data_IF_231429519069
#
_entry.id   IF_231429519069
#
_cell.length_a   1.000
_cell.length_b   1.000
_cell.length_c   1.000
_cell.angle_alpha   90.00
_cell.angle_beta   90.00
_cell.angle_gamma   90.00
#
_symmetry.space_group_name_H-M   'P 1'
#
loop_
_entity.id
_entity.type
_entity.pdbx_description
1 polymer ?
#
# COMPACT_ATOMS: atom_id res chain seq x y z
N UNK A 1 3.20 18.89 -17.08
CA UNK A 1 4.06 17.50 -16.65
C UNK A 1 3.69 18.01 -15.36
N UNK A 2 2.54 16.59 -14.71
CA UNK A 2 2.32 16.33 -13.55
C UNK A 2 3.88 16.25 -12.75
N UNK A 3 3.83 16.88 -11.53
CA UNK A 3 5.16 16.37 -10.34
C UNK A 3 4.52 14.93 -9.60
N UNK A 4 5.94 14.66 -9.40
CA UNK A 4 5.47 12.84 -9.00
C UNK A 4 4.90 13.08 -7.73
N UNK A 5 4.65 13.97 -6.61
CA UNK A 5 4.11 14.22 -5.72
C UNK A 5 2.57 14.35 -6.12
N UNK A 6 2.37 15.00 -7.12
CA UNK A 6 0.62 15.02 -7.54
C UNK A 6 0.36 13.52 -8.05
N UNK A 7 1.05 12.89 -8.53
CA UNK A 7 0.78 11.43 -9.14
C UNK A 7 0.73 10.38 -8.33
N UNK A 8 1.50 10.66 -7.25
CA UNK A 8 1.29 9.93 -5.64
C UNK A 8 -0.04 10.16 -4.95
N UNK A 9 -0.64 11.12 -4.97
CA UNK A 9 -1.56 11.80 -4.51
C UNK A 9 -2.96 11.43 -5.31
N UNK A 10 -2.75 11.96 -6.52
CA UNK A 10 -3.95 10.88 -7.38
C UNK A 10 -3.94 9.75 -7.35
N UNK A 11 -2.90 8.65 -7.41
CA UNK A 11 -2.82 7.26 -7.34
C UNK A 11 -3.60 7.33 -6.07
N UNK A 12 -3.14 7.50 -4.49
CA UNK A 12 -3.34 7.08 -3.31
C UNK A 12 -5.40 7.81 -3.51
N UNK A 13 -5.88 8.36 -4.11
CA UNK A 13 -7.08 8.71 -4.39
C UNK A 13 -7.92 8.02 -5.17
N UNK A 14 -7.40 8.14 -6.30
CA UNK A 14 -7.98 6.73 -6.77
C UNK A 14 -8.58 5.50 -6.25
N UNK A 15 -7.29 5.22 -5.22
CA UNK A 15 -7.37 3.63 -4.85
C UNK A 15 -8.28 3.81 -3.38
N UNK A 16 -8.44 4.93 -2.42
CA UNK A 16 -9.01 5.20 -1.41
C UNK A 16 -10.82 5.24 -1.83
N UNK A 17 -10.99 5.90 -3.06
CA UNK A 17 -12.28 5.99 -4.16
C UNK A 17 -12.78 4.22 -3.79
N UNK A 18 -11.76 3.59 -4.68
CA UNK A 18 -12.37 2.34 -4.93
C UNK A 18 -12.80 1.40 -3.42
N UNK A 19 -12.49 1.85 -2.17
CA UNK A 19 -12.72 1.83 -1.14
C UNK A 19 -13.61 2.35 -0.09
N UNK A 20 -14.16 3.41 -0.65
CA UNK A 20 -14.47 4.63 0.11
C UNK A 20 -16.40 3.64 -0.07
N UNK A 21 -17.19 3.46 0.88
CA UNK A 21 -18.27 2.87 1.03
C UNK A 21 -18.13 0.89 0.64
N UNK A 22 -17.39 0.43 0.95
CA UNK A 22 -17.47 -0.74 1.28
C UNK A 22 -17.52 -1.19 2.90
N UNK A 23 -18.05 -2.57 3.28
CA UNK A 23 -18.53 -2.97 4.76
C UNK A 23 -16.70 -2.92 5.40
N UNK A 24 -15.53 -3.25 4.51
CA UNK A 24 -14.41 -3.05 5.13
C UNK A 24 -13.46 -1.88 5.73
N UNK A 25 -14.34 -0.88 4.48
CA UNK A 25 -13.71 0.68 4.58
C UNK A 25 -12.60 0.87 6.04
N UNK A 26 -12.92 0.65 6.98
CA UNK A 26 -12.39 1.13 8.17
C UNK A 26 -11.61 0.32 8.64
N UNK A 27 -11.50 -0.71 8.33
CA UNK A 27 -10.14 -1.83 8.82
C UNK A 27 -9.27 -1.46 7.50
N UNK A 28 -9.62 -0.91 6.55
CA UNK A 28 -8.50 -0.62 5.44
C UNK A 28 -7.95 0.74 5.88
N UNK A 29 -8.74 1.50 6.36
CA UNK A 29 -8.39 2.75 6.82
C UNK A 29 -7.16 2.71 8.17
N UNK A 30 -7.61 1.49 9.09
CA UNK A 30 -6.43 1.39 10.17
C UNK A 30 -5.45 0.62 9.58
N UNK A 31 -5.44 -0.19 8.64
CA UNK A 31 -3.99 -0.92 8.03
C UNK A 31 -3.69 0.50 7.21
N UNK A 32 -4.15 1.30 6.53
CA UNK A 32 -2.87 2.34 5.47
C UNK A 32 -2.36 3.37 6.84
N UNK A 33 -3.26 3.52 8.13
CA UNK A 33 -2.80 4.20 8.97
C UNK A 33 -1.27 3.23 9.34
N UNK A 34 -1.47 2.12 9.84
CA UNK A 34 -0.09 1.80 10.46
C UNK A 34 0.74 1.40 9.21
N UNK A 35 0.31 1.17 7.81
CA UNK A 35 1.49 0.59 6.87
C UNK A 35 2.88 1.57 6.90
N UNK A 36 2.63 2.51 6.65
CA UNK A 36 4.15 3.35 7.02
C UNK A 36 5.24 3.17 8.06
N UNK A 37 4.27 2.67 9.04
CA UNK A 37 5.13 2.61 10.13
C UNK A 37 5.73 1.08 10.00
N UNK A 38 4.72 0.04 9.48
CA UNK A 38 5.42 -1.23 9.52
C UNK A 38 5.92 -1.18 8.58
N UNK A 39 6.44 -0.49 7.28
CA UNK A 39 7.44 -0.38 6.55
C UNK A 39 8.94 -0.18 6.92
N UNK A 40 8.63 0.96 8.04
CA UNK A 40 10.02 1.57 8.63
C UNK A 40 10.38 0.71 9.60
N UNK A 41 9.70 0.28 10.24
CA UNK A 41 10.11 -1.02 11.70
C UNK A 41 10.00 -1.99 11.24
N UNK A 42 9.63 -2.76 10.29
CA UNK A 42 10.06 -4.16 9.87
C UNK A 42 10.41 -4.51 8.25
N UNK A 43 10.23 -3.47 8.14
CA UNK A 43 10.74 -3.88 6.16
C UNK A 43 9.95 -4.30 5.32
N UNK A 44 9.86 -3.87 3.85
CA UNK A 44 8.68 -3.91 2.85
C UNK A 44 8.31 -5.68 2.71
N UNK A 45 9.51 -6.32 2.51
CA UNK A 45 9.12 -7.48 2.34
C UNK A 45 7.72 -8.60 3.37
N UNK A 46 8.81 -8.17 4.92
CA UNK A 46 8.19 -8.74 6.01
C UNK A 46 6.72 -8.28 6.07
N UNK A 47 6.15 -6.88 5.56
CA UNK A 47 5.19 -6.03 6.34
C UNK A 47 3.76 -7.18 4.83
N UNK A 48 4.52 -7.09 3.87
CA UNK A 48 3.23 -8.15 2.95
C UNK A 48 3.66 -9.51 3.28
N UNK A 49 4.78 -9.93 3.71
CA UNK A 49 4.08 -11.49 4.18
C UNK A 49 3.06 -11.66 5.07
N UNK A 50 3.08 -10.69 6.05
CA UNK A 50 2.04 -10.23 7.30
C UNK A 50 1.07 -10.08 6.96
N UNK A 51 0.58 -8.94 5.98
CA UNK A 51 -0.47 -8.55 5.23
C UNK A 51 -1.14 -9.96 4.10
N UNK A 52 -0.37 -10.56 3.90
CA UNK A 52 -0.83 -12.10 2.72
C UNK A 52 -1.16 -12.82 3.70
N UNK A 53 -0.59 -13.06 4.65
CA UNK A 53 -1.14 -14.11 6.01
C UNK A 53 -2.51 -14.24 6.30
N UNK A 54 -3.40 -12.76 6.41
CA UNK A 54 -4.46 -12.22 6.84
C UNK A 54 -5.60 -12.81 5.73
N UNK A 55 -6.48 -13.01 6.54
CA UNK A 55 -7.82 -13.62 5.34
C UNK A 55 -8.76 -12.63 5.59
N UNK A 56 -8.75 -11.42 5.06
CA UNK A 56 -9.28 -9.81 4.94
C UNK A 56 -8.91 -9.41 4.12
N UNK A 57 -10.52 -9.20 3.59
CA UNK A 57 -10.52 -8.08 2.50
C UNK A 57 -9.81 -6.78 2.52
N UNK A 58 -9.99 -5.49 3.53
CA UNK A 58 -9.22 -4.83 3.53
C UNK A 58 -7.65 -5.03 3.08
N UNK A 59 -6.92 -5.93 3.77
CA UNK A 59 -5.44 -6.62 3.73
C UNK A 59 -5.21 -6.77 2.24
N UNK A 60 -6.14 -7.76 1.72
CA UNK A 60 -5.96 -8.01 0.15
C UNK A 60 -6.42 -7.04 -0.97
N UNK A 61 -7.09 -5.85 -0.36
CA UNK A 61 -7.36 -4.81 -1.85
C UNK A 61 -6.17 -3.19 -1.19
N UNK A 62 -5.55 -3.82 -0.04
CA UNK A 62 -4.50 -2.97 0.43
C UNK A 62 -3.38 -3.53 -0.51
N UNK A 63 -2.90 -4.66 -0.32
CA UNK A 63 -1.81 -5.41 -1.03
C UNK A 63 -2.30 -5.01 -2.85
N UNK A 64 -3.33 -5.40 -3.40
CA UNK A 64 -3.90 -5.19 -4.74
C UNK A 64 -3.34 -3.78 -5.03
N UNK A 65 -3.55 -2.63 -4.25
CA UNK A 65 -3.08 -0.97 -4.32
C UNK A 65 -1.23 -0.93 -4.40
N UNK A 66 -1.07 -1.91 -4.02
CA UNK A 66 0.47 -1.53 -3.85
C UNK A 66 1.06 -1.82 -4.63
N UNK A 67 0.20 -3.21 -5.59
CA UNK A 67 0.94 -4.08 -7.07
C UNK A 67 0.42 -2.96 -7.92
N UNK A 68 -0.75 -1.95 -7.54
CA UNK A 68 -1.37 -0.79 -8.85
C UNK A 68 0.36 -0.05 -8.52
N UNK A 69 0.41 0.57 -7.62
CA UNK A 69 1.51 1.50 -7.39
C UNK A 69 2.53 1.40 -8.15
N UNK A 70 2.92 0.12 -7.87
CA UNK A 70 4.43 -0.69 -8.58
C UNK A 70 4.41 -0.89 -9.90
N UNK A 71 3.27 -0.76 -9.98
CA UNK A 71 3.18 -0.51 -12.05
C UNK A 71 3.06 0.66 -12.66
N UNK A 72 2.51 1.30 -11.68
CA UNK A 72 2.44 2.92 -12.40
C UNK A 72 4.09 3.21 -12.42
N UNK A 73 4.88 2.94 -11.41
CA UNK A 73 6.22 3.23 -11.42
C UNK A 73 7.07 2.36 -12.48
N UNK A 74 6.63 1.73 -12.92
CA UNK A 74 7.11 0.85 -14.00
C UNK A 74 7.69 -0.52 -13.82
N UNK A 75 7.82 -0.79 -12.49
CA UNK A 75 8.15 -1.66 -11.75
C UNK A 75 7.38 -3.11 -11.90
N UNK A 76 7.96 -4.00 -12.89
CA UNK A 76 6.95 -5.08 -13.10
C UNK A 76 7.47 -6.18 -12.37
N UNK A 77 6.57 -6.55 -11.95
CA UNK A 77 5.92 -8.48 -11.45
C UNK A 77 6.48 -9.36 -12.46
N UNK A 78 7.40 -9.82 -12.64
CA UNK A 78 7.26 -10.86 -13.40
C UNK A 78 6.05 -12.18 -13.27
N UNK A 79 5.96 -12.17 -12.04
CA UNK A 79 5.02 -13.15 -11.04
C UNK A 79 4.11 -12.59 -10.20
N UNK A 80 2.80 -13.18 -10.06
CA UNK A 80 1.27 -12.47 -9.00
C UNK A 80 2.16 -12.79 -7.88
N UNK A 81 3.71 -12.63 -7.81
CA UNK A 81 3.78 -12.96 -6.36
C UNK A 81 4.65 -12.43 -5.27
N UNK A 82 3.83 -10.77 -5.08
CA UNK A 82 4.56 -9.89 -4.63
C UNK A 82 6.20 -10.59 -3.57
N UNK A 83 5.58 -11.45 -2.77
CA UNK A 83 6.86 -11.83 -1.37
C UNK A 83 7.85 -12.44 -2.53
N UNK A 84 7.71 -13.43 -3.19
CA UNK A 84 8.84 -13.63 -4.12
C UNK A 84 9.34 -12.82 -5.11
N UNK A 85 9.10 -12.17 -6.02
CA UNK A 85 9.49 -10.98 -6.36
C UNK A 85 10.04 -9.52 -5.59
N UNK A 86 9.94 -9.39 -4.79
CA UNK A 86 10.44 -8.67 -3.48
C UNK A 86 11.83 -9.35 -3.07
N UNK A 87 12.09 -10.69 -2.39
CA UNK A 87 13.27 -11.36 -1.95
C UNK A 87 14.17 -11.70 -2.84
N UNK A 88 13.41 -11.67 -4.55
CA UNK A 88 14.83 -11.71 -5.45
C UNK A 88 15.59 -10.51 -5.77
N UNK A 89 15.18 -9.49 -5.40
CA UNK A 89 15.51 -8.46 -5.79
C UNK A 89 17.35 -7.83 -5.31
N UNK A 90 18.09 -7.87 -5.91
CA UNK A 90 19.19 -6.87 -5.53
C UNK A 90 18.92 -6.08 -4.44
N UNK A 91 19.84 -5.68 -3.33
CA UNK A 91 19.91 -5.02 -2.51
C UNK A 91 19.23 -3.49 -2.49
N UNK A 92 20.25 -2.78 -3.89
CA UNK A 92 19.60 -1.50 -4.37
C UNK A 92 18.34 -1.34 -4.48
N UNK A 93 18.06 -2.43 -5.50
CA UNK A 93 16.58 -2.18 -6.30
C UNK A 93 15.54 -2.59 -4.67
N UNK A 94 16.18 -3.64 -4.01
CA UNK A 94 14.75 -3.67 -2.63
C UNK A 94 14.50 -2.12 -1.60
N UNK A 95 16.04 -1.59 -1.53
CA UNK A 95 16.05 -0.13 -1.54
C UNK A 95 15.37 0.48 -1.90
N UNK A 96 15.16 0.88 -3.14
CA UNK A 96 14.55 1.91 -4.01
C UNK A 96 12.92 1.23 -4.01
N UNK A 97 12.71 0.15 -4.02
CA UNK A 97 11.46 0.12 -3.93
C UNK A 97 10.46 -0.06 -2.68
N UNK A 98 11.30 -0.16 -1.25
CA UNK A 98 10.99 -0.14 -0.10
C UNK A 98 10.76 1.85 0.20
N UNK A 99 11.75 2.33 -0.56
CA UNK A 99 11.46 3.78 -0.42
C UNK A 99 9.96 4.01 -0.99
N UNK A 100 10.10 3.92 -2.04
CA UNK A 100 8.73 4.42 -3.06
C UNK A 100 7.60 4.04 -2.39
N UNK A 101 7.53 2.49 -2.18
CA UNK A 101 6.58 2.48 -1.39
C UNK A 101 6.00 2.85 -0.43
N UNK A 102 7.45 3.37 0.63
CA UNK A 102 6.63 4.07 1.73
C UNK A 102 6.11 5.33 1.55
N UNK A 103 6.85 5.99 0.37
CA UNK A 103 6.54 7.14 -0.21
C UNK A 103 4.99 6.98 -1.19
N UNK A 104 4.40 6.08 -1.64
CA UNK A 104 3.01 6.04 -1.29
C UNK A 104 2.11 5.47 -0.34
N UNK A 105 2.76 5.03 0.91
CA UNK A 105 1.64 4.88 1.69
C UNK A 105 1.48 5.89 2.80
N UNK A 106 2.35 6.69 2.58
CA UNK A 106 1.98 7.99 3.49
C UNK A 106 1.01 9.14 2.40
N UNK A 107 1.28 8.75 1.50
CA UNK A 107 0.14 9.56 0.53
C UNK A 107 -1.31 8.91 1.04
N UNK A 108 -1.41 7.63 0.90
CA UNK A 108 -2.45 6.55 0.98
C UNK A 108 -2.92 6.85 2.37
N UNK A 109 -2.31 6.88 3.16
CA UNK A 109 -2.55 7.25 4.94
C UNK A 109 -3.83 8.59 4.52
N UNK A 110 -3.11 9.67 4.32
CA UNK A 110 -3.45 11.13 4.33
C UNK A 110 -5.07 11.03 3.76
N UNK A 111 -5.02 10.55 2.32
CA UNK A 111 -5.79 10.67 1.59
C UNK A 111 -7.34 9.64 2.26
N UNK A 112 -6.58 8.70 2.86
CA UNK A 112 -7.92 7.44 3.67
C UNK A 112 -8.22 8.78 4.51
N UNK A 113 -7.46 9.02 5.43
CA UNK A 113 -7.96 9.76 6.90
C UNK A 113 -9.05 10.97 6.61
N UNK A 114 -8.98 11.54 5.26
CA UNK A 114 -9.72 12.65 5.18
C UNK A 114 -10.93 11.98 3.92
N UNK A 115 -10.88 10.76 3.28
CA UNK A 115 -11.69 10.46 2.93
C UNK A 115 -12.85 9.16 3.18
N UNK A 116 -12.32 8.38 4.31
CA UNK A 116 -13.34 7.11 5.14
C UNK A 116 -13.21 7.76 6.59
N UNK A 117 -14.65 7.48 6.94
CA UNK A 117 -15.05 7.15 8.29
C UNK A 117 -14.48 6.44 8.96
N UNK A 118 -14.07 6.81 10.20
CA UNK A 118 -13.72 5.73 11.13
C UNK A 118 -15.02 5.30 12.31
N UNK A 119 -15.30 3.95 11.99
CA UNK A 119 -16.21 3.82 13.14
C UNK A 119 -15.67 2.93 14.18
N UNK A 120 -14.67 3.04 14.41
CA UNK A 120 -14.04 2.33 15.27
C UNK A 120 -14.14 1.16 15.57
N UNK A 121 -14.46 0.50 14.47
CA UNK A 121 -14.25 -1.24 14.34
C UNK A 121 -13.08 -1.74 13.74
N UNK A 122 -12.28 -0.69 13.56
CA UNK A 122 -10.59 -1.29 12.72
C UNK A 122 -9.52 -1.87 13.55
N UNK A 123 -9.96 -2.74 15.04
CA UNK A 123 -8.65 -3.07 15.71
C UNK A 123 -9.55 -4.89 15.72
#
# INVERSE_FOLDING_TARGET
MRSRVQELAQLAYECVKEVKGKDFASKYLSYARKLPSMIIYNGLLTTVAFAKTKKEDAWRKLLEHLEKFLRKEGIKQDNNDLIKFLSEREVQEYRFITKRVLDFSLWLKRIAEGEIEDDGKGD
#
